data_IF_409918453423
#
_entry.id   IF_409918453423
#
_cell.length_a   1.000
_cell.length_b   1.000
_cell.length_c   1.000
_cell.angle_alpha   90.00
_cell.angle_beta   90.00
_cell.angle_gamma   90.00
#
_symmetry.space_group_name_H-M   'P 1'
#
loop_
_entity.id
_entity.type
_entity.pdbx_description
1 polymer ?
#
# COMPACT_ATOMS: atom_id res chain seq x y z
N UNK A 1 -30.58 -75.14 -53.52
CA UNK A 1 -30.97 -76.26 -52.53
C UNK A 1 -29.55 -75.85 -51.42
N UNK A 2 -29.88 -76.14 -50.53
CA UNK A 2 -29.22 -75.75 -48.86
C UNK A 2 -27.77 -75.73 -48.98
N UNK A 3 -26.96 -75.23 -48.15
CA UNK A 3 -26.49 -75.51 -46.71
C UNK A 3 -26.55 -73.82 -45.76
N UNK A 4 -26.64 -74.00 -45.08
CA UNK A 4 -26.95 -73.05 -43.64
C UNK A 4 -25.95 -73.74 -42.58
N UNK A 5 -24.61 -74.12 -42.42
CA UNK A 5 -24.76 -74.52 -40.58
C UNK A 5 -23.91 -73.62 -39.86
N UNK A 6 -24.36 -72.51 -39.18
CA UNK A 6 -23.44 -72.15 -37.70
C UNK A 6 -21.64 -72.25 -37.92
N UNK A 7 -21.64 -70.93 -37.34
CA UNK A 7 -20.52 -71.09 -36.24
C UNK A 7 -20.55 -70.05 -35.06
N UNK A 8 -20.81 -69.94 -33.92
CA UNK A 8 -21.13 -68.96 -32.53
C UNK A 8 -19.78 -68.25 -32.37
N UNK A 9 -19.83 -66.95 -32.21
CA UNK A 9 -19.05 -66.15 -31.40
C UNK A 9 -19.86 -64.85 -30.94
N UNK A 10 -20.17 -64.57 -29.46
CA UNK A 10 -19.78 -64.07 -28.60
C UNK A 10 -19.31 -62.18 -28.73
N UNK A 11 -20.15 -61.27 -28.17
CA UNK A 11 -19.64 -60.37 -27.59
C UNK A 11 -18.43 -59.68 -27.40
N UNK A 12 -18.07 -58.75 -27.83
CA UNK A 12 -16.52 -58.25 -26.82
C UNK A 12 -16.96 -56.83 -26.84
N UNK A 13 -16.72 -56.17 -25.69
CA UNK A 13 -17.16 -54.84 -25.55
C UNK A 13 -16.01 -53.84 -25.46
N UNK A 14 -16.27 -52.87 -26.26
CA UNK A 14 -15.36 -51.80 -26.31
C UNK A 14 -15.45 -50.81 -25.36
N UNK A 15 -13.65 -51.37 -24.72
CA UNK A 15 -13.43 -50.03 -23.68
C UNK A 15 -12.82 -49.06 -24.19
N UNK A 16 -13.23 -47.42 -23.94
CA UNK A 16 -13.28 -46.19 -23.76
C UNK A 16 -12.01 -46.15 -22.90
N UNK A 17 -11.13 -45.57 -23.59
CA UNK A 17 -9.72 -45.21 -22.68
C UNK A 17 -10.72 -43.60 -22.40
N UNK A 18 -10.54 -43.81 -21.02
CA UNK A 18 -11.18 -42.47 -20.16
C UNK A 18 -9.62 -41.34 -20.31
N UNK A 19 -10.20 -39.96 -20.85
CA UNK A 19 -8.81 -39.11 -20.84
C UNK A 19 -8.90 -38.24 -19.44
N UNK A 20 -9.39 -38.53 -18.83
CA UNK A 20 -9.39 -38.43 -17.06
C UNK A 20 -8.31 -37.92 -16.48
N UNK A 21 -7.96 -39.41 -16.48
CA UNK A 21 -5.97 -39.58 -15.64
C UNK A 21 -5.12 -38.49 -16.27
N UNK A 22 -5.00 -38.55 -17.24
CA UNK A 22 -4.07 -37.44 -18.01
C UNK A 22 -4.41 -35.62 -17.91
N UNK A 23 -5.60 -35.73 -17.57
CA UNK A 23 -5.82 -34.17 -17.45
C UNK A 23 -5.36 -34.05 -15.88
N UNK A 24 -5.99 -35.07 -15.27
CA UNK A 24 -5.70 -34.66 -13.45
C UNK A 24 -4.08 -34.59 -12.93
N UNK A 25 -3.30 -35.68 -13.71
CA UNK A 25 -1.92 -35.53 -14.06
C UNK A 25 -1.13 -34.26 -14.70
N UNK A 26 -1.79 -33.94 -15.44
CA UNK A 26 -0.97 -32.31 -16.55
C UNK A 26 -1.35 -31.74 -15.34
N UNK A 27 -2.95 -31.59 -15.02
CA UNK A 27 -2.72 -29.82 -13.75
C UNK A 27 -2.45 -30.42 -12.72
N UNK A 28 -1.93 -31.15 -12.15
CA UNK A 28 -0.90 -31.72 -10.96
C UNK A 28 0.58 -31.43 -11.21
N UNK A 29 0.92 -31.71 -12.37
CA UNK A 29 2.49 -31.16 -12.82
C UNK A 29 2.22 -29.93 -13.08
N UNK A 30 1.59 -29.16 -13.53
CA UNK A 30 1.52 -27.76 -13.26
C UNK A 30 1.95 -26.98 -12.46
N UNK A 31 0.73 -27.29 -11.46
CA UNK A 31 0.81 -26.90 -9.84
C UNK A 31 2.57 -27.49 -9.16
N UNK A 32 3.06 -28.22 -9.54
CA UNK A 32 4.10 -28.49 -8.94
C UNK A 32 5.10 -27.68 -9.43
N UNK A 33 5.15 -27.75 -10.93
CA UNK A 33 6.02 -26.44 -11.54
C UNK A 33 5.72 -25.34 -11.48
N UNK A 34 5.03 -24.71 -11.13
CA UNK A 34 4.38 -23.50 -10.23
C UNK A 34 5.13 -22.84 -8.96
N UNK A 35 4.72 -24.64 -8.32
CA UNK A 35 5.59 -24.08 -7.07
C UNK A 35 6.92 -23.97 -6.94
N UNK A 36 7.57 -24.62 -8.09
CA UNK A 36 9.05 -25.21 -7.78
C UNK A 36 9.24 -24.09 -8.31
N UNK A 37 9.10 -23.14 -9.30
CA UNK A 37 9.27 -21.71 -10.02
C UNK A 37 9.16 -20.74 -8.87
N UNK A 38 7.83 -20.67 -8.09
CA UNK A 38 8.25 -19.50 -7.18
C UNK A 38 9.50 -19.78 -6.45
N UNK A 39 9.60 -20.95 -5.75
CA UNK A 39 10.53 -21.50 -4.92
C UNK A 39 11.94 -21.02 -5.27
N UNK A 40 12.32 -20.91 -6.42
CA UNK A 40 13.52 -20.74 -7.08
C UNK A 40 13.97 -19.33 -6.95
N UNK A 41 13.06 -18.42 -7.80
CA UNK A 41 13.04 -17.28 -7.52
C UNK A 41 13.16 -16.59 -6.24
N UNK A 42 12.65 -17.22 -5.11
CA UNK A 42 12.92 -16.42 -3.67
C UNK A 42 14.39 -16.53 -3.04
N UNK A 43 14.79 -17.61 -3.68
CA UNK A 43 16.21 -18.11 -2.84
C UNK A 43 17.22 -17.53 -3.95
N UNK A 44 17.23 -16.90 -5.05
CA UNK A 44 17.54 -16.26 -5.90
C UNK A 44 17.46 -14.27 -5.89
N UNK A 45 16.41 -14.09 -5.13
CA UNK A 45 16.95 -12.47 -4.69
C UNK A 45 16.85 -12.10 -3.09
N UNK A 46 17.03 -13.38 -2.41
CA UNK A 46 17.80 -12.98 -0.62
C UNK A 46 19.48 -13.42 -1.36
N UNK A 47 19.82 -14.37 -2.00
CA UNK A 47 21.42 -14.20 -2.41
C UNK A 47 22.04 -12.75 -3.12
N UNK A 48 21.20 -12.15 -3.53
CA UNK A 48 21.21 -10.92 -4.43
C UNK A 48 21.64 -9.76 -3.01
N UNK A 49 20.45 -9.90 -2.23
CA UNK A 49 20.68 -8.75 -1.20
C UNK A 49 21.53 -8.83 -0.47
N UNK A 50 22.15 -10.19 0.22
CA UNK A 50 23.22 -10.61 1.27
C UNK A 50 24.28 -9.56 0.43
N UNK A 51 24.80 -9.57 -1.01
CA UNK A 51 26.02 -8.78 -1.15
C UNK A 51 26.37 -7.31 -1.33
N UNK A 52 24.73 -6.31 -1.16
CA UNK A 52 24.78 -5.13 -1.05
C UNK A 52 25.36 -3.72 0.32
N UNK A 53 25.15 -5.02 1.27
CA UNK A 53 25.02 -4.55 2.39
C UNK A 53 26.54 -4.06 3.53
N UNK A 54 27.17 -3.73 2.59
CA UNK A 54 28.57 -3.03 2.92
C UNK A 54 29.07 -2.50 1.92
N UNK A 55 28.81 -0.31 2.84
CA UNK A 55 29.86 0.18 2.82
C UNK A 55 28.81 1.66 3.54
N UNK A 56 29.61 2.13 4.37
CA UNK A 56 28.74 3.95 4.75
C UNK A 56 29.10 4.96 4.04
N UNK A 57 28.84 6.33 4.46
CA UNK A 57 27.94 6.94 4.89
C UNK A 57 27.65 8.42 4.81
N UNK A 58 26.58 9.11 4.99
CA UNK A 58 26.45 10.40 5.18
C UNK A 58 25.87 11.53 4.15
N UNK A 59 24.58 11.92 5.22
CA UNK A 59 24.05 13.12 4.72
C UNK A 59 23.87 13.77 3.29
N UNK A 60 22.59 14.51 3.43
CA UNK A 60 22.45 15.89 2.51
C UNK A 60 20.98 16.88 3.37
N UNK A 61 21.10 17.81 4.10
CA UNK A 61 20.53 18.55 4.26
C UNK A 61 19.89 19.65 3.56
N UNK A 62 18.80 20.06 2.68
CA UNK A 62 18.01 20.69 2.71
C UNK A 62 17.05 20.71 1.26
N UNK A 63 16.09 21.43 2.06
CA UNK A 63 14.63 21.21 0.53
C UNK A 63 14.10 20.36 0.95
N UNK A 64 13.03 19.72 1.84
CA UNK A 64 11.61 19.15 1.76
C UNK A 64 10.99 19.92 2.84
N UNK A 65 9.70 20.69 2.65
CA UNK A 65 8.37 21.09 3.55
C UNK A 65 7.29 20.92 2.79
N UNK A 66 6.66 20.02 3.22
CA UNK A 66 5.15 19.80 2.76
C UNK A 66 4.74 18.26 3.28
N UNK A 67 5.38 17.21 4.06
CA UNK A 67 5.39 16.17 4.24
C UNK A 67 6.33 16.00 6.20
N UNK A 68 5.72 17.53 6.81
CA UNK A 68 7.09 17.94 7.63
C UNK A 68 6.62 17.74 8.97
N UNK A 69 4.75 18.20 9.00
CA UNK A 69 4.39 18.03 10.12
C UNK A 69 4.69 16.33 10.91
N UNK A 70 5.17 15.46 9.98
CA UNK A 70 5.39 13.78 11.09
C UNK A 70 7.29 14.23 11.39
N UNK A 71 7.78 14.75 10.49
CA UNK A 71 8.90 15.41 11.26
C UNK A 71 9.05 16.13 12.15
N UNK A 72 8.65 16.92 12.89
CA UNK A 72 8.49 17.51 14.43
C UNK A 72 8.17 16.65 15.19
N UNK A 73 8.09 15.39 14.89
CA UNK A 73 8.86 13.79 15.60
C UNK A 73 9.90 13.66 15.11
N UNK A 74 10.75 14.71 15.64
CA UNK A 74 12.26 14.21 15.30
C UNK A 74 13.08 13.92 16.22
N UNK A 75 12.23 13.24 17.45
CA UNK A 75 12.64 12.25 18.51
C UNK A 75 12.61 11.20 17.67
N UNK A 76 14.13 10.53 17.29
CA UNK A 76 13.88 9.13 17.13
C UNK A 76 13.26 8.46 18.23
N UNK A 77 11.46 8.61 17.97
CA UNK A 77 10.97 7.61 19.16
C UNK A 77 11.54 6.21 19.46
N UNK A 78 12.44 5.98 19.71
CA UNK A 78 13.10 4.56 20.40
C UNK A 78 11.82 3.84 21.04
N UNK A 79 10.79 3.57 20.38
CA UNK A 79 10.07 3.18 21.23
C UNK A 79 10.14 1.57 21.05
N UNK A 80 10.57 0.83 21.59
CA UNK A 80 10.70 -0.12 22.13
C UNK A 80 9.72 -1.00 21.77
N UNK A 81 9.26 -1.91 21.07
CA UNK A 81 7.71 -1.89 21.03
C UNK A 81 8.27 -3.99 20.84
N UNK A 82 7.64 -4.95 21.15
CA UNK A 82 7.47 -6.60 21.24
C UNK A 82 6.69 -6.88 20.20
N UNK A 83 6.49 -7.41 18.82
CA UNK A 83 6.09 -8.10 18.61
C UNK A 83 5.64 -9.63 18.98
N UNK A 84 4.05 -9.47 19.30
CA UNK A 84 3.54 -10.88 20.12
C UNK A 84 2.96 -11.56 18.54
N UNK A 85 2.47 -11.40 17.82
CA UNK A 85 2.23 -12.44 16.31
C UNK A 85 3.01 -11.60 15.48
N UNK A 86 3.58 -12.48 13.91
CA UNK A 86 3.84 -12.04 13.14
C UNK A 86 5.16 -11.17 12.84
N UNK A 87 5.40 -11.64 11.39
CA UNK A 87 7.00 -10.68 11.29
C UNK A 87 6.63 -9.38 10.47
N UNK A 88 7.13 -8.10 10.69
CA UNK A 88 7.28 -7.52 9.63
C UNK A 88 8.24 -7.43 8.94
N UNK A 89 7.50 -7.62 7.61
CA UNK A 89 7.85 -7.91 6.02
C UNK A 89 9.14 -6.67 5.64
N UNK A 90 10.32 -7.11 5.05
CA UNK A 90 11.18 -6.03 4.22
C UNK A 90 10.65 -4.90 3.25
N UNK A 91 9.84 -5.20 2.86
CA UNK A 91 9.14 -4.55 1.71
C UNK A 91 8.41 -3.79 2.27
N UNK A 92 8.08 -2.29 1.91
CA UNK A 92 7.09 -1.51 2.37
C UNK A 92 5.96 -1.78 1.68
N UNK A 93 4.64 -1.88 1.96
CA UNK A 93 3.43 -1.46 1.69
C UNK A 93 2.56 -0.47 1.22
N UNK A 94 1.83 -0.51 0.24
CA UNK A 94 0.56 0.70 0.04
C UNK A 94 0.46 1.67 1.43
N UNK A 95 -0.59 1.11 2.08
CA UNK A 95 -1.05 1.03 3.35
C UNK A 95 -0.69 0.46 4.78
N UNK A 96 -0.63 1.10 5.40
CA UNK A 96 -0.36 0.40 6.97
C UNK A 96 -1.68 0.96 8.10
N UNK A 97 -2.36 0.43 8.35
CA UNK A 97 -3.50 0.55 9.55
C UNK A 97 -3.55 0.30 10.60
N UNK A 98 -3.30 1.13 11.58
CA UNK A 98 -2.90 1.22 12.74
C UNK A 98 -3.99 1.07 13.29
N UNK A 99 -4.49 0.02 14.65
CA UNK A 99 -5.54 -0.19 15.68
C UNK A 99 -5.37 -0.45 16.75
N UNK A 100 -4.88 0.14 17.96
CA UNK A 100 -4.84 0.18 19.20
C UNK A 100 -5.99 0.29 20.38
N UNK A 101 -5.91 -1.00 21.10
CA UNK A 101 -6.59 -1.45 22.24
C UNK A 101 -6.05 -1.75 23.39
N UNK A 102 -7.34 -1.63 23.76
CA UNK A 102 -7.11 -1.61 25.49
C UNK A 102 -8.02 -2.44 26.31
N UNK A 103 -7.83 -2.83 27.62
CA UNK A 103 -8.68 -4.31 27.91
C UNK A 103 -9.86 -3.19 28.54
N UNK A 104 -11.21 -3.63 28.18
CA UNK A 104 -12.51 -2.82 28.32
C UNK A 104 -13.44 -3.51 29.14
N UNK A 105 -14.37 -2.90 30.19
CA UNK A 105 -14.86 -3.10 30.70
C UNK A 105 -16.30 -4.27 29.89
N UNK A 106 -17.00 -3.62 28.74
CA UNK A 106 -17.90 -3.73 27.93
C UNK A 106 -17.90 -4.39 26.84
N UNK A 107 -17.09 -5.34 26.52
CA UNK A 107 -16.51 -5.85 25.44
C UNK A 107 -15.50 -5.21 24.66
N UNK A 108 -14.92 -6.34 23.44
CA UNK A 108 -14.09 -5.91 22.68
C UNK A 108 -14.65 -5.74 21.52
N UNK A 109 -14.63 -4.44 20.87
CA UNK A 109 -14.56 -4.40 19.27
C UNK A 109 -12.89 -4.85 18.35
N UNK A 110 -12.24 -5.14 18.78
CA UNK A 110 -11.14 -5.20 17.41
C UNK A 110 -11.05 -6.21 17.21
N UNK A 111 -11.87 -7.49 17.62
CA UNK A 111 -11.86 -8.64 16.69
C UNK A 111 -12.35 -8.24 15.50
N UNK A 112 -13.99 -7.67 15.59
CA UNK A 112 -14.87 -7.87 14.55
C UNK A 112 -14.17 -6.54 13.93
N UNK A 113 -13.48 -5.40 13.88
CA UNK A 113 -12.94 -4.81 13.44
C UNK A 113 -11.69 -5.41 12.58
N UNK A 114 -10.97 -6.10 13.08
CA UNK A 114 -10.29 -6.76 12.24
C UNK A 114 -10.90 -8.10 10.92
N UNK A 115 -11.66 -8.40 11.28
CA UNK A 115 -12.74 -9.54 10.88
C UNK A 115 -12.97 -8.22 9.20
N UNK A 116 -13.69 -7.72 9.71
CA UNK A 116 -14.13 -6.19 8.65
C UNK A 116 -13.14 -5.62 7.93
N UNK A 117 -12.12 -5.33 8.15
CA UNK A 117 -11.25 -4.51 7.41
C UNK A 117 -10.69 -5.82 5.90
N UNK A 118 -10.81 -7.12 6.62
CA UNK A 118 -10.26 -7.94 5.77
C UNK A 118 -11.47 -8.64 4.78
N UNK A 119 -12.64 -9.07 5.56
CA UNK A 119 -13.51 -9.07 4.48
C UNK A 119 -14.17 -8.27 3.68
N UNK A 120 -13.97 -7.12 4.00
CA UNK A 120 -14.62 -6.00 2.97
C UNK A 120 -12.98 -5.45 1.95
N UNK A 121 -11.97 -6.45 1.87
CA UNK A 121 -11.20 -6.12 1.47
C UNK A 121 -10.74 -6.84 -0.34
N UNK A 122 -10.42 -6.43 -1.20
CA UNK A 122 -10.47 -7.33 -2.52
C UNK A 122 -8.57 -7.83 -2.00
N UNK A 123 -8.65 -8.58 -2.85
CA UNK A 123 -7.42 -10.01 -2.82
C UNK A 123 -6.53 -9.23 -3.09
N UNK A 124 -6.78 -7.73 -4.04
CA UNK A 124 -5.54 -7.33 -4.68
C UNK A 124 -5.21 -5.81 -3.57
N UNK A 125 -5.99 -5.52 -2.94
CA UNK A 125 -5.79 -4.29 -1.70
C UNK A 125 -5.08 -5.01 -0.29
N UNK A 126 -5.31 -6.89 -0.58
CA UNK A 126 -5.11 -7.38 0.72
C UNK A 126 -3.43 -7.36 0.55
N UNK A 127 -2.80 -7.30 -0.67
CA UNK A 127 -1.63 -7.47 -1.22
C UNK A 127 -0.55 -6.25 -0.69
N UNK A 128 -1.36 -4.90 -0.92
CA UNK A 128 -0.74 -3.85 -0.81
C UNK A 128 -1.22 -3.32 0.76
N UNK A 129 -1.73 -3.73 1.95
CA UNK A 129 -2.11 -3.27 3.10
C UNK A 129 -1.26 -4.24 3.93
N UNK A 130 -1.08 -4.03 5.32
CA UNK A 130 -0.74 -4.43 6.62
C UNK A 130 -1.25 -3.56 7.41
N UNK A 131 -2.20 -4.66 8.35
CA UNK A 131 -2.85 -4.39 9.58
C UNK A 131 -1.80 -4.14 10.66
N UNK A 132 -1.68 -3.55 11.99
CA UNK A 132 -0.64 -3.21 12.77
C UNK A 132 -1.80 -3.29 14.03
N UNK A 133 -1.81 -4.22 15.28
CA UNK A 133 -2.49 -4.10 16.46
C UNK A 133 -1.61 -4.22 17.23
N UNK A 134 -1.98 -3.23 17.82
CA UNK A 134 -0.95 -2.38 18.91
C UNK A 134 -1.70 -2.71 20.20
N UNK A 135 -1.47 -3.37 21.04
CA UNK A 135 -1.90 -4.16 22.58
C UNK A 135 -1.60 -2.71 23.67
N UNK A 136 -2.49 -1.86 24.25
CA UNK A 136 -1.88 -0.99 24.84
C UNK A 136 -2.12 -1.10 26.12
N UNK A 137 -2.49 -2.13 26.29
CA UNK A 137 -3.25 -2.71 28.03
C UNK A 137 -1.86 -3.24 29.13
N UNK A 138 -1.50 -2.82 29.79
CA UNK A 138 -0.44 -3.41 31.05
C UNK A 138 -0.96 -5.11 31.52
N UNK A 139 -2.24 -5.45 31.13
CA UNK A 139 -2.88 -6.92 31.65
C UNK A 139 -2.22 -7.73 30.50
N UNK A 140 -0.97 -8.17 31.18
CA UNK A 140 -0.10 -9.17 30.11
C UNK A 140 -1.02 -10.08 29.84
N UNK A 141 -1.36 -10.88 30.78
CA UNK A 141 -2.38 -12.24 30.71
C UNK A 141 -3.65 -11.69 29.48
N UNK A 142 -4.10 -10.99 29.82
CA UNK A 142 -5.34 -10.30 28.69
C UNK A 142 -4.87 -10.05 27.58
N UNK A 143 -3.36 -9.22 27.21
CA UNK A 143 -2.83 -9.71 26.25
C UNK A 143 -2.09 -10.82 25.41
N UNK A 144 -1.57 -11.83 26.26
CA UNK A 144 -1.99 -12.79 25.87
C UNK A 144 -2.90 -13.60 25.40
N UNK A 145 -3.80 -13.79 25.91
CA UNK A 145 -5.28 -14.49 25.73
C UNK A 145 -5.85 -13.74 24.35
N UNK A 146 -6.32 -12.52 24.42
CA UNK A 146 -6.09 -12.09 23.15
C UNK A 146 -5.24 -12.21 21.63
N UNK A 147 -4.27 -12.76 21.79
CA UNK A 147 -2.88 -12.73 21.21
C UNK A 147 -3.89 -14.26 20.21
N UNK A 148 -3.82 -15.15 21.40
CA UNK A 148 -3.95 -16.17 20.68
C UNK A 148 -5.99 -16.56 20.54
N UNK A 149 -6.69 -15.71 20.78
CA UNK A 149 -7.86 -15.35 19.95
C UNK A 149 -7.53 -15.13 18.42
N UNK A 150 -6.17 -13.86 18.06
CA UNK A 150 -5.81 -13.58 17.12
C UNK A 150 -5.68 -14.29 16.30
N UNK A 151 -4.57 -14.90 16.71
CA UNK A 151 -3.69 -16.14 15.93
C UNK A 151 -4.75 -16.99 15.62
N UNK A 152 -5.44 -17.70 16.06
CA UNK A 152 -6.76 -18.98 16.37
C UNK A 152 -8.01 -18.26 14.94
N UNK A 153 -8.27 -16.89 14.68
CA UNK A 153 -9.20 -16.63 13.73
C UNK A 153 -8.63 -16.07 12.52
N UNK A 154 -7.22 -15.63 12.52
CA UNK A 154 -6.33 -14.63 11.69
C UNK A 154 -5.41 -14.85 11.43
N UNK A 155 -5.18 -16.73 11.80
CA UNK A 155 -3.30 -16.69 11.72
C UNK A 155 -3.20 -16.66 10.03
N UNK A 156 -3.86 -17.11 8.92
CA UNK A 156 -3.24 -16.82 7.44
C UNK A 156 -3.23 -15.70 7.32
N UNK A 157 -4.05 -14.61 7.89
CA UNK A 157 -3.37 -13.02 8.21
C UNK A 157 -1.35 -12.72 8.23
N UNK A 158 -1.74 -13.20 9.35
CA UNK A 158 -0.62 -13.27 10.01
C UNK A 158 0.96 -14.08 8.92
N UNK A 159 0.33 -15.26 8.95
CA UNK A 159 1.44 -16.10 7.78
C UNK A 159 2.08 -15.77 6.54
N UNK A 160 0.56 -14.46 6.04
CA UNK A 160 0.85 -13.74 4.77
C UNK A 160 1.12 -12.60 5.13
N UNK A 161 1.63 -12.36 6.37
CA UNK A 161 2.58 -10.52 6.64
C UNK A 161 1.08 -9.12 6.42
N UNK A 162 0.16 -9.93 6.43
CA UNK A 162 -1.04 -8.80 6.18
C UNK A 162 -1.56 -8.30 7.89
N UNK A 163 -0.85 -9.23 8.63
CA UNK A 163 -1.55 -8.65 9.99
C UNK A 163 -0.34 -8.79 11.32
N UNK A 164 -0.04 -7.72 11.67
CA UNK A 164 0.98 -8.33 13.12
C UNK A 164 0.73 -7.40 14.85
N UNK A 165 0.82 -7.97 15.69
CA UNK A 165 0.29 -7.80 16.86
C UNK A 165 1.67 -7.25 17.18
N UNK A 166 1.09 -6.14 18.00
CA UNK A 166 2.95 -5.40 18.97
C UNK A 166 2.13 -5.38 20.31
N UNK A 167 3.09 -5.18 21.22
CA UNK A 167 2.84 -4.42 22.24
C UNK A 167 4.32 -3.64 22.65
N UNK A 168 3.72 -1.94 23.55
CA UNK A 168 4.73 -1.44 24.07
C UNK A 168 5.07 -1.24 25.56
N UNK A 169 5.71 -1.74 26.49
CA UNK A 169 5.63 -1.88 28.18
C UNK A 169 5.44 -0.59 28.48
N UNK A 170 5.13 -0.41 29.69
CA UNK A 170 4.56 0.35 30.53
C UNK A 170 5.32 1.56 30.83
N UNK A 171 6.40 0.92 30.62
CA UNK A 171 7.68 2.34 31.03
C UNK A 171 8.24 2.78 29.72
N UNK A 172 7.45 2.82 28.75
CA UNK A 172 7.74 3.64 27.51
C UNK A 172 6.48 4.72 27.97
N UNK A 173 5.42 4.57 28.67
CA UNK A 173 4.55 5.61 28.76
C UNK A 173 4.42 6.91 29.75
N UNK A 174 4.18 7.70 29.58
CA UNK A 174 4.24 9.15 30.41
C UNK A 174 3.07 8.12 31.66
N UNK A 175 3.85 8.92 32.57
CA UNK A 175 3.03 9.02 34.21
C UNK A 175 1.60 9.03 33.84
N UNK A 176 0.98 8.93 34.31
CA UNK A 176 -0.92 9.21 33.91
C UNK A 176 -1.24 9.81 35.41
N UNK A 177 -0.32 10.40 36.33
CA UNK A 177 -1.03 11.34 37.69
C UNK A 177 -0.86 12.55 37.59
N UNK A 178 -1.15 12.81 36.14
CA UNK A 178 -1.59 14.54 35.67
C UNK A 178 -2.74 14.50 34.97
N UNK A 179 -3.31 13.64 34.63
CA UNK A 179 -4.23 13.81 33.35
C UNK A 179 -4.61 13.10 32.11
N UNK A 180 -5.53 13.22 31.39
CA UNK A 180 -5.65 12.48 30.11
C UNK A 180 -5.05 13.10 28.96
N UNK A 181 -4.15 14.71 29.28
CA UNK A 181 -3.58 14.95 28.53
C UNK A 181 -2.36 14.91 28.12
N UNK A 182 -1.80 14.02 28.09
CA UNK A 182 0.03 13.71 27.55
C UNK A 182 0.20 14.48 26.45
N UNK A 183 -0.61 14.65 25.34
CA UNK A 183 -1.28 15.66 24.52
C UNK A 183 -1.46 16.77 23.99
N UNK A 184 -0.60 18.10 24.50
CA UNK A 184 -1.01 19.31 24.72
C UNK A 184 -2.05 19.69 22.93
N UNK A 185 -1.22 19.12 22.21
CA UNK A 185 -1.11 19.75 20.68
C UNK A 185 -1.72 18.84 19.86
N UNK A 186 -3.27 18.76 19.05
CA UNK A 186 -3.93 17.26 18.66
C UNK A 186 -2.83 17.47 17.07
N UNK A 187 -2.69 16.20 17.17
CA UNK A 187 -2.25 15.57 15.72
C UNK A 187 -2.79 15.47 14.68
N UNK A 188 -2.70 16.94 13.76
CA UNK A 188 -3.99 16.68 13.02
C UNK A 188 -3.54 16.65 11.42
N UNK A 189 -3.60 15.94 10.69
CA UNK A 189 -3.23 15.72 8.94
C UNK A 189 -4.29 16.50 7.88
N UNK A 190 -3.88 17.40 7.40
CA UNK A 190 -4.52 18.38 6.25
C UNK A 190 -4.28 18.39 5.06
N UNK A 191 -4.89 17.93 3.78
CA UNK A 191 -6.52 17.17 4.00
C UNK A 191 -6.24 15.52 4.74
N UNK A 192 -7.34 15.53 5.46
CA UNK A 192 -7.31 14.05 6.04
C UNK A 192 -7.13 13.16 5.01
N UNK A 193 -6.55 12.26 4.96
CA UNK A 193 -6.19 11.18 4.11
C UNK A 193 -7.40 10.36 3.84
N UNK A 194 -8.63 10.19 5.44
CA UNK A 194 -9.75 9.04 5.32
C UNK A 194 -10.99 10.07 5.62
N UNK A 195 -12.01 9.59 5.13
CA UNK A 195 -13.27 9.85 5.23
C UNK A 195 -13.73 8.75 6.02
N UNK A 196 -14.77 8.94 7.33
CA UNK A 196 -15.70 7.88 7.40
C UNK A 196 -16.45 7.85 6.63
N UNK A 197 -17.02 6.18 6.36
CA UNK A 197 -17.75 6.63 5.05
C UNK A 197 -18.79 5.39 6.06
N UNK A 198 -19.78 5.50 6.04
CA UNK A 198 -20.89 4.39 6.86
C UNK A 198 -21.88 5.86 7.82
N UNK A 199 -22.90 4.42 7.75
CA UNK A 199 -23.84 5.77 8.84
C UNK A 199 -23.99 4.52 10.35
N UNK A 200 -23.48 3.68 10.65
CA UNK A 200 -23.31 2.35 11.56
C UNK A 200 -21.83 2.94 12.56
N UNK A 201 -21.95 3.09 13.87
CA UNK A 201 -20.82 2.38 14.46
C UNK A 201 -20.82 1.07 14.66
N UNK A 202 -19.76 0.68 14.92
CA UNK A 202 -19.25 -1.00 15.68
C UNK A 202 -20.58 -1.01 16.97
N UNK A 203 -20.48 0.08 17.68
CA UNK A 203 -21.46 -0.04 18.15
C UNK A 203 -23.12 0.26 17.97
N UNK A 204 -23.52 -0.94 18.02
CA UNK A 204 -25.07 -1.33 18.27
C UNK A 204 -25.83 -0.14 18.25
N UNK A 205 -26.75 0.46 17.46
CA UNK A 205 -27.64 1.64 17.28
C UNK A 205 -27.30 3.35 17.39
N UNK A 206 -25.60 3.49 17.26
CA UNK A 206 -25.10 4.72 17.84
C UNK A 206 -25.12 4.72 16.16
N UNK A 207 -26.03 5.83 15.12
CA UNK A 207 -25.93 6.61 13.98
C UNK A 207 -24.49 7.83 14.10
N UNK A 208 -23.93 7.52 13.42
CA UNK A 208 -22.59 8.97 13.01
C UNK A 208 -22.32 9.33 12.27
N UNK A 209 -22.63 10.47 11.54
CA UNK A 209 -23.04 11.14 10.41
C UNK A 209 -21.42 12.32 10.44
N UNK A 210 -20.64 12.21 11.37
CA UNK A 210 -19.43 12.75 11.11
C UNK A 210 -18.57 12.74 9.86
N UNK A 211 -18.79 13.76 9.54
CA UNK A 211 -18.06 13.69 8.22
C UNK A 211 -16.59 14.94 8.38
N UNK A 212 -15.26 14.63 8.13
CA UNK A 212 -14.42 15.42 7.98
C UNK A 212 -14.47 16.58 7.49
N UNK A 213 -14.44 18.31 7.64
CA UNK A 213 -14.40 19.18 6.58
C UNK A 213 -12.98 19.27 6.33
N UNK A 214 -12.08 18.61 6.90
CA UNK A 214 -10.71 18.16 6.16
C UNK A 214 -10.53 17.66 5.28
N UNK A 215 -11.46 16.86 5.04
CA UNK A 215 -11.59 15.86 3.82
C UNK A 215 -11.57 16.34 2.16
N UNK A 216 -10.51 16.49 1.48
CA UNK A 216 -10.75 16.23 0.46
C UNK A 216 -10.75 15.34 -0.77
N UNK A 217 -11.91 14.73 -1.62
CA UNK A 217 -11.77 13.60 -2.23
C UNK A 217 -11.01 13.75 -3.35
N UNK A 218 -10.84 14.71 -3.99
CA UNK A 218 -9.70 14.95 -4.97
C UNK A 218 -8.16 14.87 -4.44
N UNK A 219 -7.96 14.59 -3.34
CA UNK A 219 -6.69 14.41 -3.01
C UNK A 219 -5.28 13.49 -3.56
N UNK A 220 -6.03 12.59 -4.48
CA UNK A 220 -5.41 11.89 -5.32
C UNK A 220 -4.73 12.70 -6.50
N UNK A 221 -4.87 13.81 -6.83
CA UNK A 221 -3.66 14.97 -7.01
C UNK A 221 -2.57 15.84 -6.25
N UNK A 222 -2.15 15.08 -5.58
CA UNK A 222 -1.26 15.53 -4.71
C UNK A 222 0.27 14.82 -5.17
N UNK A 223 1.34 15.63 -6.10
CA UNK A 223 1.78 15.35 -6.90
C UNK A 223 3.30 14.58 -6.50
N UNK A 224 3.36 13.34 -6.11
CA UNK A 224 5.02 13.26 -5.70
C UNK A 224 5.72 13.32 -6.35
N UNK A 225 6.25 14.69 -6.66
CA UNK A 225 7.08 15.07 -7.51
C UNK A 225 8.50 15.47 -7.11
N UNK A 226 9.64 13.89 -7.75
CA UNK A 226 11.49 13.90 -6.98
C UNK A 226 11.64 15.56 -6.93
N UNK A 227 12.69 15.97 -6.27
CA UNK A 227 13.29 17.07 -6.27
C UNK A 227 14.13 17.02 -7.86
N UNK A 228 13.37 18.49 -8.59
CA UNK A 228 14.13 18.65 -9.99
C UNK A 228 14.27 19.51 -10.72
N UNK A 229 15.43 20.23 -11.52
CA UNK A 229 15.47 21.27 -12.02
C UNK A 229 14.75 21.38 -13.42
N UNK A 230 14.18 22.70 -13.40
CA UNK A 230 13.04 22.32 -14.49
C UNK A 230 13.45 23.69 -15.62
N UNK A 231 13.73 23.39 -17.15
CA UNK A 231 14.34 24.59 -17.97
C UNK A 231 13.34 24.15 -19.34
N UNK A 232 13.20 25.19 -19.42
CA UNK A 232 12.52 25.19 -21.13
C UNK A 232 12.80 26.54 -22.07
N UNK A 233 12.86 26.71 -22.98
CA UNK A 233 12.87 28.11 -24.00
C UNK A 233 11.45 28.44 -24.80
N UNK A 234 10.20 28.18 -23.91
CA UNK A 234 9.12 28.26 -24.20
C UNK A 234 9.01 30.31 -23.53
N UNK A 235 8.21 30.96 -24.05
CA UNK A 235 8.32 32.42 -23.59
C UNK A 235 7.29 31.99 -22.45
N UNK A 236 7.90 33.09 -21.73
CA UNK A 236 7.27 32.62 -20.20
C UNK A 236 5.92 33.81 -19.67
N UNK A 237 5.18 33.78 -19.64
CA UNK A 237 3.87 34.67 -19.65
C UNK A 237 3.98 34.94 -17.76
N UNK A 238 4.55 36.55 -17.90
CA UNK A 238 5.15 36.86 -16.37
C UNK A 238 5.57 36.24 -15.35
N UNK A 239 5.55 36.26 -14.12
CA UNK A 239 5.96 35.10 -13.13
C UNK A 239 5.05 33.70 -13.12
N UNK A 240 4.65 33.11 -14.09
CA UNK A 240 4.37 32.19 -14.71
C UNK A 240 5.35 31.04 -14.98
N UNK A 241 6.02 30.63 -14.33
CA UNK A 241 7.51 30.53 -14.87
C UNK A 241 7.25 28.36 -14.55
N UNK A 242 8.59 27.50 -15.25
CA UNK A 242 8.88 26.75 -15.59
C UNK A 242 8.19 25.62 -13.99
N UNK A 243 8.89 26.01 -13.12
CA UNK A 243 8.76 25.63 -11.96
C UNK A 243 7.72 25.70 -11.32
N UNK A 244 6.44 26.26 -11.66
CA UNK A 244 5.19 26.22 -11.31
C UNK A 244 4.22 25.13 -11.79
N UNK A 245 4.47 24.70 -13.05
CA UNK A 245 4.04 23.17 -13.10
C UNK A 245 4.37 22.07 -12.96
N UNK A 246 5.45 21.93 -11.75
CA UNK A 246 5.95 21.13 -10.62
C UNK A 246 6.00 21.14 -9.53
N UNK A 247 5.44 22.42 -9.18
CA UNK A 247 4.87 22.80 -8.06
C UNK A 247 3.70 21.61 -7.09
N UNK A 248 3.67 21.09 -6.38
CA UNK A 248 2.30 20.52 -5.35
C UNK A 248 1.26 21.80 -5.21
N UNK A 249 1.56 23.00 -4.90
CA UNK A 249 0.76 24.26 -4.87
C UNK A 249 -0.40 24.21 -6.04
N UNK A 250 -1.34 24.68 -5.82
CA UNK A 250 -2.75 24.79 -7.29
C UNK A 250 -1.60 26.44 -8.10
N UNK A 251 -0.69 26.06 -8.68
CA UNK A 251 -0.03 27.39 -9.76
C UNK A 251 0.15 26.22 -11.08
N UNK A 252 0.60 27.28 -12.10
CA UNK A 252 0.64 26.38 -13.51
C UNK A 252 1.91 27.24 -13.94
N UNK A 253 2.34 26.65 -15.08
CA UNK A 253 2.89 27.10 -16.06
C UNK A 253 2.34 28.15 -17.07
N UNK A 254 2.77 29.20 -17.52
CA UNK A 254 1.98 29.77 -18.72
C UNK A 254 2.78 30.16 -19.74
N UNK A 255 3.11 29.34 -21.03
CA UNK A 255 3.82 29.24 -22.13
C UNK A 255 3.22 30.16 -23.26
N UNK A 256 3.80 31.18 -23.65
CA UNK A 256 3.04 32.47 -24.74
C UNK A 256 3.47 31.88 -26.14
N UNK A 257 2.72 31.28 -26.72
CA UNK A 257 2.71 31.04 -28.40
C UNK A 257 3.74 29.76 -28.42
N UNK A 258 3.81 28.49 -27.65
CA UNK A 258 4.53 27.71 -28.16
C UNK A 258 4.55 27.04 -29.36
N UNK A 259 5.74 26.64 -29.99
CA UNK A 259 6.25 26.06 -31.95
C UNK A 259 6.75 24.74 -31.66
N UNK A 260 6.53 23.98 -32.87
CA UNK A 260 7.11 22.98 -32.97
C UNK A 260 8.62 23.54 -32.69
N UNK A 261 9.23 22.33 -31.72
CA UNK A 261 10.58 22.36 -31.47
C UNK A 261 10.96 23.52 -30.13
N UNK A 262 9.57 23.88 -29.89
CA UNK A 262 10.07 24.25 -28.11
C UNK A 262 10.05 22.70 -27.17
N UNK A 263 11.19 23.09 -26.15
CA UNK A 263 11.20 22.01 -24.82
C UNK A 263 10.58 22.36 -23.73
N UNK A 264 10.40 21.41 -22.78
CA UNK A 264 10.14 21.50 -21.31
C UNK A 264 11.07 20.12 -20.53
N UNK A 265 11.64 20.64 -20.33
CA UNK A 265 12.67 19.60 -19.50
C UNK A 265 13.03 19.45 -17.91
N UNK A 266 12.76 17.91 -17.82
CA UNK A 266 12.64 18.20 -16.24
C UNK A 266 13.79 17.23 -16.20
N UNK A 267 14.83 17.75 -15.22
CA UNK A 267 16.23 16.92 -14.80
C UNK A 267 16.34 16.49 -13.28
N UNK A 268 15.86 15.46 -12.77
CA UNK A 268 16.24 14.95 -11.46
C UNK A 268 17.27 15.53 -11.13
N UNK A 269 16.94 16.10 -9.82
CA UNK A 269 18.69 16.04 -8.60
C UNK A 269 19.56 14.36 -8.84
N UNK A 270 18.73 13.68 -8.71
CA UNK A 270 19.64 12.22 -7.92
C UNK A 270 18.96 11.38 -9.35
N UNK A 271 19.01 10.22 -9.64
CA UNK A 271 18.85 8.95 -10.14
C UNK A 271 17.00 8.72 -9.83
N UNK A 272 16.14 8.70 -10.46
CA UNK A 272 14.79 8.15 -10.20
C UNK A 272 14.07 7.17 -10.83
N UNK A 273 13.90 6.07 -10.35
CA UNK A 273 12.34 5.32 -10.97
C UNK A 273 11.49 5.73 -11.28
N UNK A 274 10.73 6.27 -12.31
CA UNK A 274 9.60 6.81 -12.77
C UNK A 274 9.03 5.32 -12.93
N UNK A 275 7.87 5.28 -12.33
CA UNK A 275 6.50 4.45 -12.58
C UNK A 275 5.24 5.01 -13.57
N UNK A 276 5.27 6.31 -13.20
CA UNK A 276 4.11 6.84 -14.00
C UNK A 276 4.49 8.30 -13.82
N UNK A 277 3.60 9.02 -15.22
CA UNK A 277 3.92 10.60 -15.18
C UNK A 277 2.61 10.90 -15.61
N UNK A 278 2.13 12.00 -15.30
CA UNK A 278 0.53 12.54 -15.50
C UNK A 278 1.01 14.00 -16.05
N UNK A 279 1.02 14.68 -16.90
CA UNK A 279 0.89 15.82 -17.90
C UNK A 279 -0.93 16.41 -18.24
N UNK A 280 -0.69 17.25 -17.31
CA UNK A 280 -2.09 18.00 -17.50
C UNK A 280 -1.87 19.63 -18.54
N UNK A 281 -2.74 19.86 -19.40
CA UNK A 281 -2.18 20.56 -20.18
C UNK A 281 -3.96 21.44 -20.19
N UNK A 282 -3.93 23.08 -20.50
CA UNK A 282 -5.40 23.52 -20.57
C UNK A 282 -6.18 23.76 -18.73
N UNK A 283 -6.79 24.74 -19.06
CA UNK A 283 -7.79 25.04 -17.93
C UNK A 283 -9.27 24.64 -18.23
N UNK A 284 -10.23 24.24 -17.45
CA UNK A 284 -11.58 24.63 -17.76
C UNK A 284 -12.16 25.69 -18.00
N UNK A 285 -11.30 27.32 -17.49
CA UNK A 285 -11.50 27.94 -17.72
C UNK A 285 -10.86 29.07 -18.70
N UNK A 286 -9.97 28.98 -19.40
CA UNK A 286 -9.30 28.32 -20.81
C UNK A 286 -9.21 27.85 -21.82
N UNK A 287 -10.37 27.06 -22.29
CA UNK A 287 -10.29 26.27 -23.34
C UNK A 287 -9.71 25.75 -24.60
N UNK A 288 -8.99 27.51 -25.04
CA UNK A 288 -8.05 27.75 -26.01
C UNK A 288 -6.47 27.57 -25.52
N UNK A 289 -6.43 27.99 -24.85
CA UNK A 289 -4.94 27.39 -23.97
C UNK A 289 -4.61 26.31 -23.69
N UNK A 290 -4.50 25.33 -24.37
CA UNK A 290 -3.73 24.20 -24.46
C UNK A 290 -2.70 23.31 -25.10
N UNK A 291 -1.57 22.70 -24.82
CA UNK A 291 -0.46 22.26 -25.47
C UNK A 291 -0.52 20.85 -25.64
N UNK A 292 -0.18 20.67 -27.26
CA UNK A 292 -0.34 18.76 -27.02
C UNK A 292 1.53 19.00 -26.99
N UNK A 293 1.59 17.84 -26.64
CA UNK A 293 2.94 17.44 -26.15
C UNK A 293 3.51 16.30 -26.46
N UNK A 294 4.18 15.95 -26.95
CA UNK A 294 4.79 14.73 -27.84
C UNK A 294 6.21 14.22 -26.68
N UNK A 295 6.33 13.39 -26.34
CA UNK A 295 7.65 12.90 -25.01
C UNK A 295 8.81 12.62 -25.90
N UNK A 296 9.82 13.08 -26.22
CA UNK A 296 10.97 12.65 -27.24
C UNK A 296 11.92 11.81 -26.83
N UNK A 297 12.50 11.86 -25.59
CA UNK A 297 13.56 11.28 -24.81
C UNK A 297 13.22 10.90 -23.24
N UNK A 298 13.56 9.34 -23.03
CA UNK A 298 13.45 9.18 -21.89
C UNK A 298 15.55 8.62 -21.54
N UNK A 299 15.97 9.13 -20.78
CA UNK A 299 17.54 8.71 -21.09
C UNK A 299 18.54 8.86 -19.91
N UNK A 300 19.12 8.18 -19.29
CA UNK A 300 20.68 8.80 -18.14
C UNK A 300 21.54 9.75 -19.54
N UNK A 301 21.48 10.58 -18.79
CA UNK A 301 22.95 10.81 -19.27
C UNK A 301 24.57 10.52 -19.25
#
# INVERSE_FOLDING_TARGET
MRLALKYLDKMRCFRKRSTIPFLVALITFLLFVNLYIEDGYVLQEDKRQLRETSMHPLNSERYVHTFKDITNFSGTINVTYRYLAGTPLPRKKYLTIGLSSVKRKRGNYLLETIKSIFDQSSYEELKEIVVVVHLADFDLAWCESLVQEISRKFGHHIIAGRLLVIHAPEEYYPSLDGGLLAQKDAIRFKPSLFQHMGYYSSYKGAENKLKDDDFEEDSFDIPDNPPASLYTNINVFESYDAAKAYSSVDEYFWGKSPSTGDFYIIVFNKATKISKMKIITGTDDRQNDFCIMELWRWGRN
#
